data_IF_966991696997
#
_entry.id   IF_966991696997
#
_cell.length_a   1.000
_cell.length_b   1.000
_cell.length_c   1.000
_cell.angle_alpha   90.00
_cell.angle_beta   90.00
_cell.angle_gamma   90.00
#
_symmetry.space_group_name_H-M   'P 1'
#
loop_
_entity.id
_entity.type
_entity.pdbx_description
1 polymer ?
#
# COMPACT_ATOMS: atom_id res chain seq x y z
N UNK A 1 -27.02 -1.30 21.08
CA UNK A 1 -27.25 -1.90 19.87
C UNK A 1 -25.80 -1.71 18.78
N UNK A 2 -25.13 -2.76 18.37
CA UNK A 2 -24.17 -2.73 17.17
C UNK A 2 -24.62 -1.60 15.89
N UNK A 3 -23.40 -0.74 16.33
CA UNK A 3 -22.82 -0.19 15.24
C UNK A 3 -22.56 -0.58 13.97
N UNK A 4 -23.42 -0.40 12.92
CA UNK A 4 -23.44 -0.88 11.51
C UNK A 4 -22.35 -0.82 11.09
N UNK A 5 -21.42 -2.50 10.48
CA UNK A 5 -20.02 -2.17 9.91
C UNK A 5 -20.16 -1.11 8.67
N UNK A 6 -20.13 0.16 8.56
CA UNK A 6 -19.78 0.71 7.62
C UNK A 6 -19.07 -0.57 6.48
N UNK A 7 -19.65 -0.68 5.52
CA UNK A 7 -19.03 -1.07 3.76
C UNK A 7 -18.06 -0.23 3.32
N UNK A 8 -16.75 -0.63 3.99
CA UNK A 8 -15.18 -0.32 3.74
C UNK A 8 -15.95 0.48 1.90
N UNK A 9 -15.36 1.70 1.90
CA UNK A 9 -15.70 2.00 0.25
C UNK A 9 -14.75 1.34 -0.41
N UNK A 10 -15.11 0.55 -1.39
CA UNK A 10 -14.44 -0.56 -2.57
C UNK A 10 -13.47 0.23 -3.37
N UNK A 11 -13.77 1.20 -3.37
CA UNK A 11 -12.65 2.08 -4.48
C UNK A 11 -12.02 3.56 -3.94
N UNK A 12 -11.05 3.93 -3.87
CA UNK A 12 -10.40 4.96 -3.57
C UNK A 12 -10.17 5.65 -4.28
N UNK A 13 -9.91 6.99 -4.50
CA UNK A 13 -9.67 8.37 -5.53
C UNK A 13 -8.82 9.38 -5.19
N UNK A 14 -7.90 9.73 -6.05
CA UNK A 14 -7.09 10.67 -6.03
C UNK A 14 -7.22 11.82 -7.26
N UNK A 15 -6.07 12.74 -6.85
CA UNK A 15 -6.09 13.54 -8.59
C UNK A 15 -4.95 13.01 -9.11
N UNK A 16 -4.65 12.92 -10.69
CA UNK A 16 -3.03 12.55 -11.12
C UNK A 16 -2.44 13.14 -11.01
N UNK A 17 -1.99 14.37 -10.35
CA UNK A 17 -1.23 15.40 -10.26
C UNK A 17 -0.61 14.66 -8.68
N UNK A 18 -1.27 14.08 -7.87
CA UNK A 18 -0.71 13.41 -6.60
C UNK A 18 -0.30 12.20 -6.79
N UNK A 19 -1.08 11.32 -7.96
CA UNK A 19 -0.50 10.28 -8.24
C UNK A 19 0.93 9.90 -8.75
N UNK A 20 1.39 11.37 -9.90
CA UNK A 20 2.43 11.33 -10.59
C UNK A 20 3.24 12.23 -9.16
N UNK A 21 3.11 12.91 -8.67
CA UNK A 21 4.31 14.01 -7.79
C UNK A 21 5.55 12.74 -7.52
N UNK A 22 6.61 13.42 -7.09
CA UNK A 22 7.40 12.65 -6.43
C UNK A 22 7.60 13.00 -4.82
N UNK A 23 7.44 11.88 -4.84
CA UNK A 23 7.24 12.24 -2.91
C UNK A 23 7.63 10.24 -2.66
N UNK A 24 8.60 10.08 -1.69
CA UNK A 24 8.53 9.41 -0.44
C UNK A 24 7.71 9.25 0.23
N UNK A 25 6.68 7.74 0.13
CA UNK A 25 5.77 7.42 1.46
C UNK A 25 6.86 6.45 1.92
N UNK A 26 6.26 6.24 2.95
CA UNK A 26 6.78 4.72 3.75
C UNK A 26 5.74 4.28 3.69
N UNK A 27 5.65 2.90 3.99
CA UNK A 27 4.58 2.00 3.85
C UNK A 27 3.07 2.00 4.52
N UNK A 28 3.49 2.78 6.00
CA UNK A 28 3.02 3.20 7.08
C UNK A 28 2.34 4.59 6.41
N UNK A 29 2.96 5.45 5.92
CA UNK A 29 2.40 7.02 5.25
C UNK A 29 0.90 6.38 4.56
N UNK A 30 1.63 5.56 3.56
CA UNK A 30 0.62 5.08 2.62
C UNK A 30 -0.95 4.50 3.06
N UNK A 31 -0.68 3.80 4.43
CA UNK A 31 -1.96 3.38 4.79
C UNK A 31 -2.61 4.06 5.43
N UNK A 32 -1.91 5.15 6.08
CA UNK A 32 -2.84 6.58 6.90
C UNK A 32 -3.47 6.97 5.76
N UNK A 33 -2.78 7.67 4.67
CA UNK A 33 -3.23 7.86 3.51
C UNK A 33 -4.44 7.59 2.99
N UNK A 34 -4.62 6.12 2.75
CA UNK A 34 -5.09 5.63 1.91
C UNK A 34 -7.13 5.77 2.90
N UNK A 35 -6.02 5.07 4.65
CA UNK A 35 -7.41 5.09 5.48
C UNK A 35 -8.26 6.57 5.32
N UNK A 36 -7.61 7.84 5.13
CA UNK A 36 -7.95 9.03 5.09
C UNK A 36 -8.92 8.96 3.91
N UNK A 37 -8.16 8.92 2.71
CA UNK A 37 -9.29 8.88 1.60
C UNK A 37 -10.57 8.00 1.67
N UNK A 38 -10.22 6.86 2.67
CA UNK A 38 -11.66 6.09 2.57
C UNK A 38 -12.80 6.26 3.25
N UNK A 39 -12.39 7.73 4.20
CA UNK A 39 -13.04 8.29 5.09
C UNK A 39 -13.64 9.79 4.17
N UNK A 40 -13.22 10.01 2.98
CA UNK A 40 -13.44 11.10 2.19
C UNK A 40 -14.74 11.25 2.01
N UNK A 41 -15.75 12.02 2.14
CA UNK A 41 -17.30 12.41 1.40
C UNK A 41 -17.20 13.84 0.62
N UNK A 42 -18.02 14.24 -0.60
CA UNK A 42 -17.86 15.02 -1.09
C UNK A 42 -18.88 16.15 -0.21
N UNK A 43 -19.85 15.98 1.08
CA UNK A 43 -19.91 16.74 1.83
C UNK A 43 -19.51 17.52 2.56
N UNK A 44 -18.15 16.72 2.65
CA UNK A 44 -17.22 16.89 4.19
C UNK A 44 -17.29 18.42 4.21
N UNK A 45 -16.89 19.38 5.23
CA UNK A 45 -16.81 20.76 5.30
C UNK A 45 -15.33 20.64 5.15
N UNK A 46 -14.53 21.56 5.19
CA UNK A 46 -13.18 22.28 5.28
C UNK A 46 -12.68 21.94 6.48
N UNK A 47 -13.06 21.94 7.58
CA UNK A 47 -12.88 21.71 9.17
C UNK A 47 -13.25 20.11 9.11
N UNK A 48 -13.17 19.52 8.23
CA UNK A 48 -13.80 18.44 8.95
C UNK A 48 -12.40 17.57 9.59
N UNK A 49 -12.45 16.61 10.38
CA UNK A 49 -11.59 15.95 11.09
C UNK A 49 -11.91 14.69 11.18
N UNK A 50 -10.82 14.20 10.63
CA UNK A 50 -10.99 12.53 10.24
C UNK A 50 -10.20 11.64 11.25
N UNK A 51 -11.03 10.90 12.15
CA UNK A 51 -10.75 9.79 13.16
C UNK A 51 -9.97 8.55 12.13
N UNK A 52 -9.27 8.00 12.63
CA UNK A 52 -8.80 6.75 12.01
C UNK A 52 -7.74 6.32 13.08
N UNK A 53 -8.23 4.88 12.74
CA UNK A 53 -7.50 3.54 13.68
C UNK A 53 -6.87 2.79 12.69
N UNK A 54 -5.63 2.98 11.88
CA UNK A 54 -4.83 2.31 10.77
C UNK A 54 -4.39 0.95 11.16
N UNK A 55 -4.24 0.43 12.46
CA UNK A 55 -4.18 -1.39 12.71
C UNK A 55 -5.37 -2.24 12.54
N UNK A 56 -7.04 -1.46 12.83
CA UNK A 56 -8.36 -2.12 12.47
C UNK A 56 -8.64 -1.72 10.82
N UNK A 57 -8.00 -0.94 10.15
CA UNK A 57 -8.19 -1.07 8.59
C UNK A 57 -7.35 -1.98 8.05
N UNK A 58 -6.17 -2.24 8.43
CA UNK A 58 -5.01 -2.78 7.29
C UNK A 58 -5.04 -3.77 8.05
N UNK A 59 -5.11 -4.48 9.05
CA UNK A 59 -4.80 -5.50 9.78
C UNK A 59 -3.39 -6.06 10.28
N UNK A 60 -2.46 -4.92 10.17
CA UNK A 60 -1.09 -4.21 10.41
C UNK A 60 -1.01 -3.65 11.70
N UNK A 61 -0.08 -4.30 13.12
CA UNK A 61 0.94 -3.72 13.86
C UNK A 61 1.81 -2.65 13.43
N UNK A 62 1.26 -1.53 13.49
CA UNK A 62 2.50 -0.28 13.57
C UNK A 62 2.68 0.04 14.44
N UNK A 63 4.04 0.49 15.00
CA UNK A 63 4.56 0.71 17.00
C UNK A 63 3.81 2.53 16.67
N UNK A 64 3.73 2.65 17.90
CA UNK A 64 3.07 4.12 18.08
C UNK A 64 4.68 5.01 16.99
N UNK A 65 5.91 4.94 17.06
CA UNK A 65 6.75 6.00 16.69
C UNK A 65 6.58 5.89 15.50
N UNK A 66 6.32 4.42 14.72
CA UNK A 66 6.17 4.71 12.85
C UNK A 66 4.79 5.37 12.99
N UNK A 67 3.84 5.76 13.78
CA UNK A 67 2.42 6.33 13.20
C UNK A 67 3.30 7.58 13.52
N UNK A 68 3.63 8.45 14.44
CA UNK A 68 3.89 10.00 14.87
C UNK A 68 4.99 10.31 13.76
N UNK A 69 6.01 9.70 13.57
CA UNK A 69 7.06 9.77 12.54
C UNK A 69 6.29 9.93 11.09
N UNK A 70 5.49 9.00 10.89
CA UNK A 70 4.84 9.54 9.49
C UNK A 70 3.77 9.94 9.62
N UNK A 71 3.07 10.61 10.80
CA UNK A 71 2.24 11.77 10.57
C UNK A 71 2.55 13.21 10.20
N UNK A 72 4.35 12.96 11.16
CA UNK A 72 4.80 14.46 11.18
C UNK A 72 5.43 14.68 9.74
N UNK A 73 5.74 13.39 8.71
CA UNK A 73 6.49 13.30 7.53
C UNK A 73 5.20 13.80 6.38
N UNK A 74 4.39 13.29 6.66
CA UNK A 74 2.92 14.08 6.23
C UNK A 74 2.58 15.30 6.36
N UNK A 75 3.15 15.85 7.60
CA UNK A 75 2.42 17.24 7.21
C UNK A 75 3.53 18.35 7.00
N UNK A 76 4.58 17.88 7.48
CA UNK A 76 6.09 18.61 6.44
C UNK A 76 6.21 18.51 5.39
N UNK A 77 5.65 17.29 4.76
CA UNK A 77 6.16 17.62 2.89
C UNK A 77 4.92 18.52 2.28
N UNK A 78 5.86 19.27 1.45
CA UNK A 78 5.33 20.36 0.77
C UNK A 78 5.09 19.38 -0.90
N UNK A 79 3.64 19.65 -1.54
CA UNK A 79 3.20 19.49 -2.67
C UNK A 79 3.30 20.11 -3.78
N UNK A 80 3.72 19.94 -4.63
CA UNK A 80 3.63 21.69 -5.68
C UNK A 80 3.23 20.69 -7.24
N UNK A 81 2.21 21.59 -7.30
CA UNK A 81 1.21 21.22 -7.92
C UNK A 81 0.84 22.43 -9.18
N UNK A 82 1.60 22.19 -10.35
CA UNK A 82 1.33 22.90 -11.07
C UNK A 82 0.52 23.13 -12.33
N UNK A 83 -0.27 24.09 -12.61
CA UNK A 83 -1.21 24.37 -13.62
C UNK A 83 -1.10 24.80 -15.29
N UNK A 84 0.51 25.39 -15.29
CA UNK A 84 0.96 26.02 -16.18
C UNK A 84 0.82 27.38 -16.07
N UNK A 85 -0.77 27.47 -15.26
CA UNK A 85 -0.68 29.30 -14.50
C UNK A 85 -0.54 29.83 -13.21
N UNK A 86 -0.70 28.36 -12.37
CA UNK A 86 -0.17 29.18 -10.86
C UNK A 86 0.44 27.47 -10.47
N UNK A 87 1.51 28.17 -9.27
CA UNK A 87 2.52 27.02 -9.28
C UNK A 87 2.34 27.04 -7.44
N UNK A 88 0.82 25.90 -7.22
CA UNK A 88 0.65 25.66 -5.85
C UNK A 88 1.28 24.90 -5.05
N UNK A 89 1.92 25.50 -3.70
CA UNK A 89 2.67 25.00 -2.69
C UNK A 89 1.99 24.50 -1.53
N UNK A 90 1.47 22.76 -1.11
CA UNK A 90 0.33 22.87 -0.01
C UNK A 90 1.25 21.78 0.57
N UNK A 91 0.77 21.36 1.66
CA UNK A 91 0.52 20.36 2.75
C UNK A 91 -0.14 19.38 2.27
N UNK A 92 -0.07 18.10 2.57
CA UNK A 92 -1.51 17.14 3.08
C UNK A 92 -2.25 17.84 3.72
N UNK A 93 -1.79 17.67 5.19
CA UNK A 93 -2.08 17.88 6.27
C UNK A 93 -1.97 19.13 6.78
N UNK A 94 -3.18 19.92 7.43
CA UNK A 94 -2.79 20.71 8.59
C UNK A 94 -2.89 20.72 9.73
N UNK A 95 -3.17 19.57 10.04
CA UNK A 95 -2.60 18.98 11.26
C UNK A 95 -2.96 17.19 11.86
N UNK A 96 -2.17 16.94 12.71
CA UNK A 96 -2.53 15.76 12.89
C UNK A 96 -2.06 15.74 14.17
N UNK A 97 -2.96 14.79 14.93
CA UNK A 97 -3.28 14.45 16.94
C UNK A 97 -3.08 13.25 16.79
N UNK A 98 -2.94 12.91 17.87
CA UNK A 98 -2.70 11.86 18.55
C UNK A 98 -2.98 11.33 19.54
N UNK A 99 -4.02 10.43 19.74
CA UNK A 99 -4.82 10.33 21.26
C UNK A 99 -3.89 9.28 21.64
N UNK A 100 -3.16 9.70 22.44
CA UNK A 100 -2.66 8.40 23.68
C UNK A 100 -3.34 7.56 23.87
N UNK A 101 -2.87 6.34 23.99
CA UNK A 101 -3.78 5.42 24.92
C UNK A 101 -4.55 4.10 23.76
N UNK A 102 -5.38 5.47 23.06
CA UNK A 102 -6.25 4.63 21.99
C UNK A 102 -6.02 4.08 20.70
N UNK A 103 -5.08 4.96 20.46
CA UNK A 103 -4.51 4.18 18.92
C UNK A 103 -5.14 4.80 18.12
N UNK A 104 -5.62 5.72 18.35
CA UNK A 104 -6.22 6.71 17.49
C UNK A 104 -5.75 7.94 16.98
N UNK A 105 -5.46 8.26 15.02
CA UNK A 105 -5.15 9.55 15.31
C UNK A 105 -5.99 10.26 14.44
N UNK A 106 -6.16 11.30 14.67
CA UNK A 106 -7.00 12.66 13.92
C UNK A 106 -6.24 13.44 13.13
N UNK A 107 -6.95 13.52 11.95
CA UNK A 107 -6.06 14.14 10.81
C UNK A 107 -7.01 15.53 10.33
N UNK A 108 -6.22 16.51 9.94
CA UNK A 108 -7.25 17.55 9.15
C UNK A 108 -6.63 17.78 7.85
N UNK A 109 -7.17 17.57 6.84
CA UNK A 109 -7.14 17.61 5.42
C UNK A 109 -6.74 19.16 5.30
N UNK A 110 -5.64 20.06 4.58
CA UNK A 110 -5.33 21.46 4.19
C UNK A 110 -6.20 21.79 3.30
N UNK A 111 -7.03 23.04 3.47
CA UNK A 111 -7.96 23.34 2.54
C UNK A 111 -7.53 23.42 1.17
N UNK A 112 -6.55 24.27 0.78
CA UNK A 112 -6.03 23.87 -0.46
C UNK A 112 -5.94 22.72 -1.26
N UNK A 113 -6.05 21.48 -0.55
CA UNK A 113 -5.77 20.35 -0.84
C UNK A 113 -7.02 19.65 -0.93
N UNK A 114 -7.60 19.54 -0.26
CA UNK A 114 -9.57 19.21 -0.33
C UNK A 114 -9.66 19.08 -1.60
N UNK A 115 -9.18 19.97 -2.82
CA UNK A 115 -10.05 19.52 -4.62
C UNK A 115 -9.41 18.85 -4.97
N UNK A 116 -8.43 17.89 -4.71
CA UNK A 116 -7.59 17.14 -5.37
C UNK A 116 -7.54 16.29 -4.51
N UNK A 117 -8.10 16.07 -3.51
CA UNK A 117 -8.85 14.53 -2.66
C UNK A 117 -10.28 14.22 -3.09
N UNK A 118 -11.13 15.30 -2.75
CA UNK A 118 -13.01 15.36 -2.95
C UNK A 118 -13.14 15.70 -4.50
N UNK A 119 -12.77 16.97 -4.77
CA UNK A 119 -13.94 17.39 -5.75
C UNK A 119 -12.83 17.00 -7.55
N UNK A 120 -12.97 15.09 -7.65
CA UNK A 120 -12.44 14.98 -8.41
C UNK A 120 -12.98 14.91 -10.00
N UNK A 121 -13.67 15.48 -10.68
CA UNK A 121 -14.39 15.90 -12.31
C UNK A 121 -13.72 14.93 -12.68
N UNK A 122 -12.40 14.96 -13.26
CA UNK A 122 -11.34 14.32 -14.40
C UNK A 122 -10.29 14.36 -13.77
N UNK A 123 -9.86 13.35 -14.80
CA UNK A 123 -7.89 13.21 -14.10
C UNK A 123 -7.57 12.61 -13.20
N UNK A 124 -8.56 11.60 -12.60
CA UNK A 124 -8.26 11.09 -10.91
C UNK A 124 -7.52 9.77 -11.05
N UNK A 125 -7.47 9.05 -10.51
CA UNK A 125 -6.42 8.00 -10.02
C UNK A 125 -7.54 7.06 -9.45
N UNK A 126 -8.13 5.71 -9.79
CA UNK A 126 -9.25 5.18 -8.90
C UNK A 126 -8.66 3.76 -8.43
N UNK A 127 -8.66 3.24 -7.14
CA UNK A 127 -8.18 1.42 -6.96
C UNK A 127 -8.84 1.50 -5.84
N UNK A 128 -8.65 -0.22 -5.72
CA UNK A 128 -9.44 -0.66 -4.55
C UNK A 128 -8.59 -0.53 -3.46
N UNK A 129 -9.37 -0.42 -2.58
CA UNK A 129 -8.69 -0.20 -0.92
C UNK A 129 -8.24 -1.54 -0.43
N UNK A 130 -8.75 -2.22 -0.39
CA UNK A 130 -8.42 -3.49 -0.25
C UNK A 130 -6.86 -4.19 -0.92
N UNK A 131 -7.41 -3.86 -1.82
CA UNK A 131 -5.97 -4.49 -2.65
C UNK A 131 -4.95 -3.26 -2.24
N UNK A 132 -5.00 -2.23 -1.96
CA UNK A 132 -3.75 -1.08 -1.83
C UNK A 132 -3.10 -1.86 -0.26
N UNK A 133 -4.34 -2.40 0.40
CA UNK A 133 -3.74 -2.42 1.69
C UNK A 133 -2.90 -4.01 2.15
N UNK A 134 -3.34 -5.07 1.40
CA UNK A 134 -2.72 -6.02 1.17
C UNK A 134 -1.44 -6.10 0.70
N UNK A 135 -0.61 -5.33 -0.02
CA UNK A 135 0.38 -4.89 -0.73
C UNK A 135 1.27 -4.16 0.41
N UNK A 136 2.22 -5.14 0.67
CA UNK A 136 3.33 -4.87 2.10
C UNK A 136 4.29 -4.01 2.20
N UNK A 137 5.22 -4.06 0.90
CA UNK A 137 6.06 -3.01 -0.07
C UNK A 137 5.53 -1.86 -0.55
N UNK A 138 6.42 -0.70 0.25
CA UNK A 138 6.34 0.62 -0.21
C UNK A 138 6.54 0.71 -1.64
N UNK A 139 7.30 0.02 -2.18
CA UNK A 139 7.34 0.09 -4.12
C UNK A 139 5.77 -0.39 -4.55
N UNK A 140 5.55 -1.56 -4.01
CA UNK A 140 4.36 -2.70 -4.63
C UNK A 140 3.47 -1.53 -4.58
N UNK A 141 2.83 -0.89 -3.38
CA UNK A 141 1.90 0.14 -3.38
C UNK A 141 2.36 1.03 -4.49
N UNK A 142 3.18 1.79 -4.34
CA UNK A 142 3.24 2.83 -4.94
C UNK A 142 3.11 2.96 -6.71
N UNK A 143 3.96 1.59 -7.18
CA UNK A 143 3.41 0.97 -8.56
C UNK A 143 1.99 0.49 -8.61
N UNK A 144 1.52 -0.28 -8.05
CA UNK A 144 0.18 -0.38 -7.76
C UNK A 144 -0.63 1.06 -8.29
N UNK A 145 -0.57 2.41 -7.61
CA UNK A 145 -1.28 3.08 -8.05
C UNK A 145 -1.12 3.96 -9.42
N UNK A 146 0.36 3.73 -9.82
CA UNK A 146 1.20 4.22 -11.25
C UNK A 146 -0.02 3.20 -11.91
N UNK A 147 0.28 1.80 -11.93
CA UNK A 147 -0.61 0.61 -12.88
C UNK A 147 -1.72 1.52 -12.70
N UNK A 148 -2.91 1.25 -11.59
CA UNK A 148 -4.13 1.86 -11.45
C UNK A 148 -4.65 2.92 -12.45
N UNK A 149 -3.46 4.11 -12.53
CA UNK A 149 -3.61 5.28 -13.27
C UNK A 149 -4.00 4.99 -15.01
N UNK A 150 -3.25 3.85 -15.17
CA UNK A 150 -3.39 3.35 -16.69
C UNK A 150 -3.91 1.99 -17.11
N UNK A 151 -4.56 1.82 -16.02
CA UNK A 151 -5.97 0.62 -16.31
C UNK A 151 -6.39 0.41 -17.08
N UNK A 152 -6.75 0.98 -17.69
CA UNK A 152 -7.72 1.46 -18.59
C UNK A 152 -7.47 1.73 -20.16
N UNK A 153 -5.69 2.01 -20.20
CA UNK A 153 -5.20 2.02 -21.65
C UNK A 153 -4.68 0.73 -21.44
N UNK A 154 -3.90 -0.11 -20.74
CA UNK A 154 -3.56 -0.97 -20.50
C UNK A 154 -1.76 -1.33 -20.39
N UNK A 155 -1.51 0.23 -20.64
CA UNK A 155 0.51 0.18 -21.07
C UNK A 155 0.74 1.38 -19.85
N UNK A 156 1.76 1.76 -19.10
CA UNK A 156 2.31 3.16 -19.07
C UNK A 156 2.86 3.67 -19.61
N UNK A 157 3.09 5.29 -19.66
CA UNK A 157 4.01 5.96 -20.36
C UNK A 157 5.16 4.85 -20.15
N UNK A 158 6.87 5.20 -20.81
CA UNK A 158 7.55 4.84 -20.28
C UNK A 158 8.42 6.28 -19.92
N UNK A 159 9.02 5.13 -18.62
CA UNK A 159 9.66 5.85 -17.47
C UNK A 159 11.44 5.92 -17.72
N UNK A 160 11.83 7.20 -17.72
CA UNK A 160 13.42 6.42 -17.49
C UNK A 160 13.72 6.23 -16.24
N UNK A 161 14.63 5.38 -16.36
CA UNK A 161 14.94 4.77 -15.25
C UNK A 161 15.19 5.88 -14.05
N UNK A 162 16.18 7.32 -14.43
CA UNK A 162 16.52 7.87 -13.66
C UNK A 162 14.91 8.43 -12.84
N UNK A 163 13.69 8.61 -13.83
CA UNK A 163 12.95 9.25 -13.65
C UNK A 163 12.01 8.61 -12.15
N UNK A 164 12.01 6.86 -12.83
CA UNK A 164 11.51 6.05 -11.86
C UNK A 164 12.04 6.13 -10.53
N UNK A 165 13.60 6.10 -10.69
CA UNK A 165 14.24 6.09 -9.33
C UNK A 165 13.82 6.96 -8.58
N UNK A 166 13.63 8.39 -9.08
CA UNK A 166 13.60 9.46 -7.99
C UNK A 166 12.25 9.05 -7.83
N UNK A 167 11.23 9.03 -8.30
CA UNK A 167 9.60 9.12 -8.19
C UNK A 167 9.38 7.91 -6.95
N UNK A 168 10.56 7.17 -6.50
CA UNK A 168 10.12 6.33 -6.04
C UNK A 168 11.20 6.63 -5.02
N UNK A 169 12.09 7.67 -4.62
CA UNK A 169 13.33 8.33 -4.21
C UNK A 169 14.16 7.02 -3.64
N UNK A 170 14.29 6.19 -4.70
CA UNK A 170 15.60 5.91 -4.44
C UNK A 170 16.87 5.98 -5.57
N UNK A 171 17.11 7.54 -5.60
CA UNK A 171 17.86 8.64 -6.63
C UNK A 171 17.36 9.63 -6.28
N UNK A 172 18.06 10.74 -4.97
CA UNK A 172 18.52 12.03 -5.40
C UNK A 172 18.54 12.68 -6.50
N UNK A 173 17.67 13.58 -7.10
CA UNK A 173 18.49 14.22 -8.11
C UNK A 173 19.34 15.24 -7.90
N UNK A 174 19.25 15.91 -6.61
CA UNK A 174 19.97 16.96 -6.13
C UNK A 174 21.57 16.25 -6.04
N UNK A 175 21.50 14.91 -5.97
CA UNK A 175 22.89 14.19 -5.93
C UNK A 175 23.39 14.15 -4.35
N UNK A 176 22.98 14.77 -3.41
CA UNK A 176 23.20 14.69 -1.67
C UNK A 176 23.08 13.30 -1.23
N UNK A 177 22.23 12.55 -1.70
CA UNK A 177 22.38 10.89 -1.31
C UNK A 177 22.82 9.80 -1.75
N UNK A 178 23.19 8.76 -1.63
CA UNK A 178 23.83 7.91 -2.22
C UNK A 178 22.07 6.99 -3.14
N UNK A 179 22.44 6.52 -4.43
CA UNK A 179 21.35 6.19 -5.18
C UNK A 179 21.37 4.51 -4.72
N UNK A 180 20.13 4.12 -3.98
CA UNK A 180 19.92 2.98 -3.79
C UNK A 180 19.70 2.25 -5.15
N UNK A 181 20.21 0.76 -5.13
CA UNK A 181 19.90 -0.02 -6.46
C UNK A 181 20.44 0.85 -7.40
N UNK A 182 21.44 0.84 -7.56
CA UNK A 182 22.41 1.38 -8.48
C UNK A 182 22.67 0.60 -9.75
N UNK A 183 22.88 -0.89 -9.41
CA UNK A 183 22.42 -2.01 -10.77
C UNK A 183 21.15 -1.74 -10.55
N UNK A 184 21.32 -2.55 -12.22
CA UNK A 184 20.21 -2.77 -12.53
C UNK A 184 19.13 -4.27 -11.99
N UNK A 185 20.31 -5.31 -11.76
CA UNK A 185 19.67 -6.64 -11.46
C UNK A 185 19.38 -6.32 -9.98
N UNK A 186 19.83 -5.63 -9.03
CA UNK A 186 19.57 -4.73 -7.67
C UNK A 186 18.28 -4.31 -7.73
N UNK A 187 17.62 -3.42 -8.86
CA UNK A 187 16.52 -2.55 -9.16
C UNK A 187 15.27 -3.89 -8.87
N UNK A 188 15.96 -4.39 -10.41
CA UNK A 188 15.10 -5.96 -10.78
C UNK A 188 14.57 -6.57 -9.42
N UNK A 189 15.22 -7.19 -8.96
CA UNK A 189 14.96 -8.06 -7.89
C UNK A 189 14.41 -7.50 -6.74
N UNK A 190 14.94 -6.42 -6.15
CA UNK A 190 14.23 -5.75 -4.96
C UNK A 190 13.24 -5.12 -4.75
N UNK A 191 12.93 -4.29 -6.32
CA UNK A 191 11.90 -3.26 -6.67
C UNK A 191 10.88 -3.89 -7.60
N UNK A 192 10.95 -4.20 -8.64
CA UNK A 192 10.36 -4.66 -9.39
C UNK A 192 9.92 -5.58 -9.84
N UNK A 193 10.64 -6.92 -9.02
CA UNK A 193 10.11 -8.21 -9.06
C UNK A 193 8.84 -8.68 -7.87
N UNK A 194 9.50 -7.75 -6.79
CA UNK A 194 9.26 -7.98 -5.81
C UNK A 194 7.78 -7.01 -6.08
N UNK A 195 7.34 -5.85 -6.57
CA UNK A 195 5.91 -5.31 -6.50
C UNK A 195 5.37 -6.00 -7.87
N UNK A 196 5.64 -6.65 -8.86
CA UNK A 196 5.56 -7.53 -9.38
C UNK A 196 4.74 -8.46 -8.99
N UNK A 197 5.34 -8.94 -8.54
CA UNK A 197 4.74 -10.36 -7.59
C UNK A 197 3.50 -9.92 -6.85
N UNK A 198 3.52 -9.17 -5.60
CA UNK A 198 2.76 -9.22 -4.78
C UNK A 198 1.61 -8.13 -5.63
N UNK A 199 1.41 -7.40 -6.52
CA UNK A 199 0.15 -6.93 -7.57
C UNK A 199 -0.43 -8.30 -8.27
N UNK A 200 0.60 -9.13 -8.53
CA UNK A 200 -0.46 -10.46 -9.52
C UNK A 200 -1.30 -10.79 -8.46
N UNK A 201 -0.54 -11.07 -6.78
CA UNK A 201 -0.90 -12.26 -6.28
C UNK A 201 -2.38 -11.70 -5.61
N UNK A 202 -2.34 -10.31 -5.26
CA UNK A 202 -2.73 -9.75 -4.29
C UNK A 202 -3.94 -8.52 -4.21
N UNK A 203 -3.77 -8.45 -5.82
CA UNK A 203 -4.86 -7.45 -6.68
C UNK A 203 -5.76 -7.65 -7.67
N UNK A 204 -6.92 -6.73 -7.80
CA UNK A 204 -7.13 -7.07 -8.82
C UNK A 204 -6.69 -6.23 -10.34
N UNK A 205 -5.40 -6.05 -10.47
CA UNK A 205 -4.18 -6.15 -11.75
C UNK A 205 -3.38 -6.64 -11.70
N UNK A 206 -2.85 -7.29 -12.93
CA UNK A 206 -2.28 -8.12 -13.15
C UNK A 206 -1.12 -7.46 -14.72
N UNK A 207 0.45 -7.14 -13.59
CA UNK A 207 1.19 -6.50 -14.53
C UNK A 207 2.62 -7.11 -14.85
N UNK A 208 2.83 -6.24 -15.99
CA UNK A 208 4.44 -6.80 -16.55
C UNK A 208 5.21 -5.47 -16.26
N UNK A 209 6.47 -6.16 -16.36
CA UNK A 209 7.40 -4.92 -16.62
C UNK A 209 8.44 -5.04 -17.85
N UNK A 210 8.70 -4.23 -19.13
CA UNK A 210 10.08 -4.15 -19.84
C UNK A 210 11.11 -2.91 -19.66
N UNK A 211 12.15 -3.74 -19.61
CA UNK A 211 13.24 -2.77 -19.38
C UNK A 211 13.62 -3.02 -21.04
N UNK A 212 13.92 -1.42 -21.44
CA UNK A 212 14.21 -0.37 -22.49
C UNK A 212 15.52 -0.67 -22.67
N UNK A 213 16.43 -0.91 -23.81
CA UNK A 213 17.59 -0.40 -23.71
C UNK A 213 17.61 0.25 -25.02
N UNK A 214 19.00 1.40 -24.38
CA UNK A 214 19.26 2.19 -25.33
C UNK A 214 20.83 1.81 -25.51
N UNK A 215 21.19 1.40 -26.58
CA UNK A 215 22.67 0.61 -26.92
C UNK A 215 22.74 -0.30 -25.85
N UNK A 216 24.03 -0.13 -25.28
CA UNK A 216 24.36 -1.50 -24.16
C UNK A 216 23.68 -1.80 -22.88
N UNK A 217 23.15 -0.61 -22.84
CA UNK A 217 22.68 -0.16 -21.07
C UNK A 217 21.27 -0.39 -21.09
N UNK A 218 20.36 -0.62 -20.07
CA UNK A 218 18.97 0.00 -19.82
C UNK A 218 18.88 0.86 -19.29
N UNK A 219 18.02 1.65 -20.32
CA UNK A 219 17.44 3.45 -19.74
C UNK A 219 16.11 3.70 -19.33
N UNK A 220 14.99 3.01 -19.65
CA UNK A 220 13.84 3.07 -19.21
C UNK A 220 13.06 1.87 -18.66
N UNK A 221 11.78 1.89 -18.39
CA UNK A 221 10.89 0.84 -17.40
C UNK A 221 9.40 1.33 -17.89
N UNK A 222 9.05 0.22 -18.87
CA UNK A 222 7.52 0.37 -18.90
C UNK A 222 6.73 -0.90 -18.32
N UNK A 223 5.68 -0.50 -18.37
CA UNK A 223 4.41 -1.57 -17.50
C UNK A 223 3.52 -1.63 -18.24
N UNK A 224 3.37 -2.60 -18.52
CA UNK A 224 1.71 -3.42 -19.04
C UNK A 224 0.81 -3.79 -17.94
N UNK A 225 -0.16 -3.80 -18.10
CA UNK A 225 -1.69 -3.63 -16.80
C UNK A 225 -2.57 -4.14 -17.52
N UNK A 226 -2.78 -5.24 -17.05
CA UNK A 226 -4.56 -5.99 -17.87
C UNK A 226 -5.50 -5.93 -16.57
N UNK A 227 -6.34 -5.77 -16.52
CA UNK A 227 -7.21 -6.67 -14.68
C UNK A 227 -7.35 -7.99 -14.53
N UNK A 228 -7.47 -8.14 -13.45
CA UNK A 228 -7.90 -9.28 -13.69
C UNK A 228 -8.74 -9.64 -11.86
N UNK A 229 -9.55 -10.72 -12.26
CA UNK A 229 -10.16 -11.38 -10.85
C UNK A 229 -9.21 -11.26 -9.57
N UNK A 230 -9.42 -11.04 -8.37
CA UNK A 230 -8.49 -11.25 -7.35
C UNK A 230 -8.31 -12.10 -7.13
N UNK A 231 -7.31 -13.60 -6.76
CA UNK A 231 -7.33 -14.85 -6.49
C UNK A 231 -7.89 -14.35 -5.25
N UNK A 232 -9.08 -14.50 -4.43
CA UNK A 232 -9.53 -14.61 -3.52
C UNK A 232 -8.66 -15.24 -2.23
N UNK A 233 -8.06 -15.30 -1.45
CA UNK A 233 -7.30 -15.65 -0.12
C UNK A 233 -8.47 -16.60 0.18
N UNK A 234 -8.47 -17.52 0.40
CA UNK A 234 -9.33 -18.62 1.35
C UNK A 234 -10.05 -17.85 2.43
N UNK A 235 -11.09 -16.92 2.46
CA UNK A 235 -11.64 -17.02 3.77
C UNK A 235 -11.29 -17.59 4.89
N UNK A 236 -10.38 -18.04 6.04
CA UNK A 236 -10.92 -17.88 6.91
C UNK A 236 -12.16 -18.75 7.67
N UNK A 237 -12.93 -19.72 6.99
CA UNK A 237 -13.70 -20.08 7.32
C UNK A 237 -13.94 -20.87 8.92
N UNK A 238 -14.37 -20.21 10.16
CA UNK A 238 -14.19 -20.17 11.00
C UNK A 238 -14.07 -21.62 11.82
N UNK A 239 -13.19 -21.71 12.03
CA UNK A 239 -12.89 -24.00 12.52
C UNK A 239 -13.78 -24.22 13.03
N UNK A 240 -15.12 -24.49 12.73
CA UNK A 240 -15.84 -25.43 13.58
C UNK A 240 -15.38 -26.26 14.28
N UNK A 241 -15.45 -26.31 15.39
CA UNK A 241 -14.76 -27.15 16.42
C UNK A 241 -15.58 -28.44 16.06
N UNK A 242 -15.11 -29.70 16.02
CA UNK A 242 -16.28 -30.59 15.94
C UNK A 242 -16.09 -31.18 17.04
N UNK A 243 -16.97 -31.38 18.41
CA UNK A 243 -16.62 -32.21 18.99
C UNK A 243 -15.94 -33.48 19.16
N UNK A 244 -14.74 -33.90 20.11
CA UNK A 244 -14.25 -35.45 19.98
C UNK A 244 -15.16 -35.65 20.83
N UNK A 245 -15.83 -36.65 20.24
CA UNK A 245 -15.73 -38.52 20.98
C UNK A 245 -15.06 -38.73 21.71
N UNK A 246 -15.49 -38.77 23.18
CA UNK A 246 -14.28 -39.44 23.76
C UNK A 246 -14.64 -41.02 24.02
N UNK A 247 -13.90 -42.03 22.94
CA UNK A 247 -13.86 -43.57 23.45
C UNK A 247 -13.46 -43.77 24.77
N UNK A 248 -14.54 -44.54 25.13
CA UNK A 248 -13.97 -44.97 26.71
C UNK A 248 -13.13 -46.34 26.68
N UNK A 249 -12.17 -46.86 27.11
CA UNK A 249 -10.74 -48.06 27.69
C UNK A 249 -12.04 -49.14 27.94
N UNK A 250 -11.63 -50.21 27.88
CA UNK A 250 -11.69 -51.76 28.47
C UNK A 250 -10.09 -51.90 28.09
N UNK A 251 -9.25 -52.66 28.78
CA UNK A 251 -8.23 -53.30 29.14
C UNK A 251 -8.14 -54.91 28.99
N UNK A 252 -7.03 -55.39 28.77
CA UNK A 252 -6.68 -56.70 28.87
C UNK A 252 -5.46 -57.33 28.27
N UNK A 253 -4.19 -56.97 28.88
CA UNK A 253 -3.43 -58.32 29.64
C UNK A 253 -3.45 -59.41 28.91
N UNK A 254 -1.88 -59.85 28.61
CA UNK A 254 -1.16 -60.41 29.02
C UNK A 254 0.08 -60.60 28.48
N UNK A 255 1.05 -60.40 29.05
CA UNK A 255 2.60 -61.75 29.21
C UNK A 255 3.51 -61.18 28.02
N UNK A 256 4.73 -60.85 27.72
CA UNK A 256 6.21 -61.07 27.39
C UNK A 256 6.56 -62.38 27.19
N UNK A 257 7.99 -62.79 27.04
CA UNK A 257 9.20 -61.85 26.70
C UNK A 257 10.19 -61.87 25.55
N UNK A 258 10.88 -61.14 25.82
CA UNK A 258 12.69 -61.25 24.81
C UNK A 258 13.30 -61.00 23.43
N UNK A 259 14.22 -60.53 22.61
CA UNK A 259 15.36 -60.66 24.12
C UNK A 259 16.12 -59.02 23.27
N UNK A 260 17.06 -59.03 23.66
CA UNK A 260 18.42 -58.29 23.94
C UNK A 260 18.96 -58.29 22.48
N UNK A 261 20.03 -56.81 22.26
CA UNK A 261 21.26 -56.80 22.14
C UNK A 261 21.67 -55.27 21.87
N UNK A 262 22.59 -54.88 23.01
CA UNK A 262 23.34 -53.57 23.32
C UNK A 262 24.57 -53.52 21.50
N UNK A 263 24.99 -52.41 21.61
CA UNK A 263 26.68 -51.67 20.86
C UNK A 263 26.44 -51.54 19.46
N UNK A 264 27.20 -50.93 19.12
CA UNK A 264 28.52 -49.99 19.68
C UNK A 264 28.08 -48.61 18.93
#
# INVERSE_FOLDING_TARGET
MAATESAIPIEIRQHNALTTARYEMSACEMDIVFSLLSKLSKQDKASTIYEIKVQELTGRTWNYKQLLDSTEHLNSRVYHIDTGKTLLQVSLLASALYRKGEGTIELEISERMRPYLIDLKSNFTSYRLKAAFSLSSKYAKRIYQLASQWKDIGETKTYSLDEFKAMLKLKDLSGKEPEQYAQISSLQKYVLDVATTQINEHTDLRIKYELLKKGRSYQSVKFYVNTQVPQQLPQCRGSSTKPLVVGGNRTTSTRRPSAVAVTT
#
